data_IF_327562803727
#
_entry.id   IF_327562803727
#
_cell.length_a   1.000
_cell.length_b   1.000
_cell.length_c   1.000
_cell.angle_alpha   90.00
_cell.angle_beta   90.00
_cell.angle_gamma   90.00
#
_symmetry.space_group_name_H-M   'P 1'
#
loop_
_entity.id
_entity.type
_entity.pdbx_description
1 polymer ?
#
# COMPACT_ATOMS: atom_id res chain seq x y z
N UNK A 1 16.46 -8.51 24.95
CA UNK A 1 17.02 -7.32 24.24
C UNK A 1 17.07 -7.01 22.65
N UNK A 2 16.37 -5.64 22.49
CA UNK A 2 17.04 -5.30 21.25
C UNK A 2 16.87 -5.64 19.65
N UNK A 3 15.24 -5.81 19.44
CA UNK A 3 15.74 -5.82 18.08
C UNK A 3 15.25 -4.21 17.25
N UNK A 4 16.98 -4.15 16.91
CA UNK A 4 17.16 -2.47 16.67
C UNK A 4 16.66 -2.47 15.64
N UNK A 5 16.13 -1.63 14.93
CA UNK A 5 15.97 -0.82 13.69
C UNK A 5 14.31 -1.66 13.26
N UNK A 6 13.32 -0.48 13.39
CA UNK A 6 12.31 0.10 12.50
C UNK A 6 13.02 0.75 11.46
N UNK A 7 13.61 0.20 10.77
CA UNK A 7 14.22 0.70 9.38
C UNK A 7 12.72 1.15 8.90
N UNK A 8 12.56 2.45 7.92
CA UNK A 8 11.69 2.66 7.56
C UNK A 8 11.02 2.02 6.37
N UNK A 9 9.90 1.42 6.36
CA UNK A 9 9.02 0.39 5.65
C UNK A 9 8.53 1.20 4.57
N UNK A 10 9.55 0.96 3.66
CA UNK A 10 8.87 1.47 2.05
C UNK A 10 7.72 0.52 1.76
N UNK A 11 6.73 1.67 1.25
CA UNK A 11 5.83 0.84 0.33
C UNK A 11 6.12 0.61 -0.55
N UNK A 12 6.56 -0.54 -1.11
CA UNK A 12 7.03 -0.90 -2.71
C UNK A 12 6.04 -1.01 -3.41
N UNK A 13 5.74 -1.06 -4.76
CA UNK A 13 4.30 -0.83 -5.93
C UNK A 13 3.96 -1.87 -6.08
N UNK A 14 4.05 -3.12 -5.94
CA UNK A 14 3.54 -4.59 -5.71
C UNK A 14 2.76 -4.58 -4.20
N UNK A 15 2.99 -3.88 -3.13
CA UNK A 15 2.23 -4.14 -1.71
C UNK A 15 1.34 -3.04 -1.89
N UNK A 16 1.10 -1.39 -2.31
CA UNK A 16 0.26 -1.43 -2.90
C UNK A 16 -1.00 -1.42 -3.50
N UNK A 17 -0.22 -2.28 -4.84
CA UNK A 17 -1.34 -3.42 -5.77
C UNK A 17 -2.31 -4.66 -4.46
N UNK A 18 -1.25 -4.99 -3.99
CA UNK A 18 -1.87 -6.39 -3.18
C UNK A 18 -2.94 -5.62 -2.72
N UNK A 19 -2.39 -4.63 -1.56
CA UNK A 19 -3.22 -3.96 -0.80
C UNK A 19 -4.74 -3.80 -1.30
N UNK A 20 -4.64 -2.61 -2.29
CA UNK A 20 -5.67 -2.21 -2.97
C UNK A 20 -6.69 -3.84 -3.87
N UNK A 21 -5.95 -4.86 -4.38
CA UNK A 21 -6.82 -5.96 -4.48
C UNK A 21 -6.97 -6.75 -3.37
N UNK A 22 -6.47 -7.12 -2.39
CA UNK A 22 -7.16 -7.88 -0.98
C UNK A 22 -7.93 -6.97 -0.34
N UNK A 23 -8.40 -5.64 -0.76
CA UNK A 23 -9.96 -4.66 -0.48
C UNK A 23 -10.91 -5.06 -1.19
N UNK A 24 -10.15 -5.54 -2.57
CA UNK A 24 -11.57 -5.86 -3.32
C UNK A 24 -11.86 -4.35 -4.39
N UNK A 25 -10.55 -3.61 -4.48
CA UNK A 25 -10.94 -1.87 -5.02
C UNK A 25 -10.57 -1.74 -6.17
N UNK A 26 -11.17 -1.32 -7.31
CA UNK A 26 -10.45 -0.34 -8.64
C UNK A 26 -9.47 0.84 -8.15
N UNK A 27 -8.93 0.99 -9.44
CA UNK A 27 -7.90 1.90 -9.10
C UNK A 27 -9.05 3.50 -8.77
N UNK A 28 -9.71 3.43 -8.74
CA UNK A 28 -10.74 4.58 -8.97
C UNK A 28 -11.19 4.99 -7.30
N UNK A 29 -11.97 3.55 -6.94
CA UNK A 29 -11.99 3.56 -5.30
C UNK A 29 -11.32 3.42 -4.31
N UNK A 30 -9.98 2.69 -4.76
CA UNK A 30 -9.32 2.88 -3.85
C UNK A 30 -8.19 4.74 -3.87
N UNK A 31 -8.26 5.37 -5.17
CA UNK A 31 -7.61 6.74 -4.77
C UNK A 31 -8.90 7.99 -4.06
N UNK A 32 -10.06 7.40 -4.68
CA UNK A 32 -11.27 8.14 -4.09
C UNK A 32 -10.85 7.84 -2.55
N UNK A 33 -10.99 6.46 -1.51
CA UNK A 33 -10.46 6.49 -0.68
C UNK A 33 -9.29 6.69 0.28
N UNK A 34 -8.34 7.02 -0.34
CA UNK A 34 -6.65 7.35 -0.09
C UNK A 34 -7.29 9.45 -0.26
N UNK A 35 -8.11 9.61 -0.85
CA UNK A 35 -8.03 11.52 -1.32
C UNK A 35 -7.48 11.89 -2.37
N UNK A 36 -7.20 11.28 -3.12
CA UNK A 36 -5.53 11.37 -4.65
C UNK A 36 -6.49 10.98 -5.50
N UNK A 37 -5.43 11.27 -6.51
CA UNK A 37 -6.23 11.24 -8.21
C UNK A 37 -5.79 9.35 -8.56
N UNK A 38 -6.38 9.28 -9.52
CA UNK A 38 -6.23 7.91 -10.43
C UNK A 38 -5.25 7.77 -10.76
N UNK A 39 -4.34 8.84 -11.15
CA UNK A 39 -2.58 9.37 -11.94
C UNK A 39 -1.55 8.82 -10.82
N UNK A 40 -1.97 9.21 -9.15
CA UNK A 40 -1.24 9.28 -8.48
C UNK A 40 -1.11 7.62 -7.95
N UNK A 41 -2.26 6.77 -7.78
CA UNK A 41 -2.49 5.68 -7.78
C UNK A 41 -1.36 4.70 -8.77
N UNK A 42 -1.75 5.13 -10.27
CA UNK A 42 -1.34 4.25 -11.17
C UNK A 42 0.02 4.51 -11.09
N UNK A 43 0.91 5.61 -10.82
CA UNK A 43 1.90 5.52 -10.75
C UNK A 43 2.97 5.19 -9.95
N UNK A 44 2.49 4.81 -8.64
CA UNK A 44 2.23 4.56 -7.70
C UNK A 44 2.91 2.52 -8.17
N UNK A 45 1.65 2.10 -8.29
CA UNK A 45 1.99 0.82 -8.89
C UNK A 45 2.53 0.24 -9.46
N UNK A 46 2.67 1.21 -10.69
CA UNK A 46 3.83 0.99 -11.79
C UNK A 46 5.39 1.61 -11.14
N UNK A 47 5.77 1.47 -9.99
CA UNK A 47 6.57 1.97 -9.50
C UNK A 47 7.49 3.47 -9.58
N UNK A 48 6.69 4.09 -10.92
CA UNK A 48 7.39 5.63 -11.24
C UNK A 48 7.31 6.29 -10.14
N UNK A 49 7.31 6.11 -8.81
CA UNK A 49 7.42 7.02 -7.67
C UNK A 49 6.73 6.32 -6.33
N UNK A 50 7.50 7.02 -5.35
CA UNK A 50 7.24 6.32 -3.78
C UNK A 50 6.12 7.24 -3.35
N UNK A 51 4.74 6.29 -2.57
CA UNK A 51 4.27 7.29 -1.74
C UNK A 51 4.72 8.47 -0.51
N UNK A 52 4.28 9.52 -0.24
CA UNK A 52 5.01 10.57 0.62
C UNK A 52 4.30 9.82 2.05
N UNK A 53 5.46 10.52 3.01
CA UNK A 53 5.28 9.55 4.56
C UNK A 53 3.90 9.92 4.78
N UNK A 54 3.19 10.87 4.31
CA UNK A 54 1.75 11.59 4.37
C UNK A 54 0.09 9.83 4.08
N UNK A 55 0.99 9.88 2.62
CA UNK A 55 0.38 9.10 2.07
C UNK A 55 0.46 7.36 2.47
N UNK A 56 1.80 7.16 2.93
CA UNK A 56 2.00 5.80 3.65
C UNK A 56 1.37 5.65 4.86
N UNK A 57 1.11 6.63 5.86
CA UNK A 57 0.29 6.67 6.74
C UNK A 57 -1.11 6.16 6.42
N UNK A 58 -1.43 6.94 5.51
CA UNK A 58 -2.89 6.61 5.18
C UNK A 58 -3.12 5.02 4.23
N UNK A 59 -1.99 4.59 3.33
CA UNK A 59 -2.28 3.36 2.95
C UNK A 59 -1.94 2.48 4.65
N UNK A 60 -1.17 2.54 5.31
CA UNK A 60 -1.12 1.73 6.98
C UNK A 60 -2.58 1.48 7.44
N UNK A 61 -3.45 3.06 7.75
CA UNK A 61 -4.59 3.46 8.13
C UNK A 61 -5.92 2.14 7.49
N UNK A 62 -5.56 2.61 6.43
CA UNK A 62 -6.39 1.75 5.36
C UNK A 62 -6.49 0.16 5.58
N UNK A 63 -5.17 -0.70 5.38
CA UNK A 63 -4.93 -1.83 5.75
C UNK A 63 -5.25 -2.06 6.73
N UNK A 64 -4.88 -1.50 8.17
CA UNK A 64 -5.79 -2.05 9.08
C UNK A 64 -7.13 -1.88 9.46
N UNK A 65 -8.16 -0.88 9.11
CA UNK A 65 -9.07 -1.00 8.54
C UNK A 65 -9.99 -2.36 7.75
N UNK A 66 -9.31 -2.79 6.85
CA UNK A 66 -9.26 -3.63 6.26
C UNK A 66 -9.31 -5.10 6.91
N UNK A 67 -8.57 -5.09 8.15
CA UNK A 67 -8.03 -6.30 9.16
C UNK A 67 -6.68 -6.56 8.33
N UNK A 68 -6.42 -6.47 7.32
CA UNK A 68 -5.22 -6.66 6.48
C UNK A 68 -3.73 -6.28 7.40
N UNK A 69 -3.41 -7.16 8.09
CA UNK A 69 -2.02 -6.52 9.58
C UNK A 69 -0.84 -7.38 8.32
N UNK A 70 0.68 -6.74 8.31
CA UNK A 70 1.06 -7.32 7.97
C UNK A 70 1.85 -8.31 8.40
N UNK A 71 2.11 -9.29 8.02
CA UNK A 71 3.86 -9.53 6.84
C UNK A 71 3.09 -9.76 5.18
N UNK A 72 1.56 -9.33 4.87
CA UNK A 72 1.00 -10.30 3.96
C UNK A 72 0.94 -9.33 2.63
N UNK A 73 1.51 -8.68 2.61
CA UNK A 73 2.02 -7.68 1.38
C UNK A 73 3.45 -8.19 0.80
N UNK A 74 3.57 -9.44 1.17
CA UNK A 74 4.95 -10.13 0.09
C UNK A 74 4.50 -11.30 -0.17
N UNK A 75 3.22 -11.76 -0.55
CA UNK A 75 3.14 -13.32 -1.07
C UNK A 75 2.98 -13.01 -2.32
N UNK A 76 3.99 -13.60 -3.09
CA UNK A 76 3.79 -13.70 -4.69
C UNK A 76 2.45 -14.30 -5.05
N UNK A 77 1.94 -13.59 -5.70
CA UNK A 77 0.97 -14.50 -6.45
C UNK A 77 1.49 -15.67 -6.92
N UNK A 78 1.58 -16.87 -6.68
CA UNK A 78 2.22 -17.69 -7.64
C UNK A 78 0.78 -18.42 -8.61
N UNK A 79 1.09 -18.14 -9.94
CA UNK A 79 0.51 -18.12 -10.78
C UNK A 79 1.49 -18.67 -11.92
#
# INVERSE_FOLDING_TARGET
MSRAIQRGVFMEADNIRNLRRNLGMTQEEFAHRLGITVATVNRWENGHNSPTRLARKALYDLAAEGGIRGPQLNTPSEG
#
